data_IF_810270248424
#
_entry.id   IF_810270248424
#
_cell.length_a   1.000
_cell.length_b   1.000
_cell.length_c   1.000
_cell.angle_alpha   90.00
_cell.angle_beta   90.00
_cell.angle_gamma   90.00
#
_symmetry.space_group_name_H-M   'P 1'
#
loop_
_entity.id
_entity.type
_entity.pdbx_description
1 polymer ?
#
# COMPACT_ATOMS: atom_id res chain seq x y z
N UNK A 1 12.14 -11.67 -8.81
CA UNK A 1 12.18 -12.15 -8.05
C UNK A 1 11.04 -13.44 -7.51
N UNK A 2 10.06 -13.41 -8.19
CA UNK A 2 9.56 -14.82 -8.22
C UNK A 2 8.33 -14.69 -7.31
N UNK A 3 8.18 -13.53 -6.85
CA UNK A 3 6.63 -13.45 -6.11
C UNK A 3 5.40 -12.95 -6.56
N UNK A 4 4.44 -13.65 -5.97
CA UNK A 4 2.79 -13.38 -6.61
C UNK A 4 2.59 -12.33 -6.59
N UNK A 5 2.46 -10.76 -6.51
CA UNK A 5 2.18 -10.10 -5.89
C UNK A 5 0.55 -9.35 -6.69
N UNK A 6 -0.30 -9.11 -5.53
CA UNK A 6 -1.65 -8.84 -5.41
C UNK A 6 -1.69 -7.30 -5.24
N UNK A 7 -2.17 -6.29 -6.14
CA UNK A 7 -2.01 -4.94 -5.80
C UNK A 7 -3.62 -4.66 -5.87
N UNK A 8 -3.86 -4.31 -4.80
CA UNK A 8 -5.22 -3.25 -4.37
C UNK A 8 -5.41 -2.16 -4.77
N UNK A 9 -6.49 -2.05 -5.53
CA UNK A 9 -6.71 -0.55 -5.96
C UNK A 9 -7.74 0.42 -5.65
N UNK A 10 -8.02 1.34 -5.24
CA UNK A 10 -9.38 1.89 -5.18
C UNK A 10 -10.17 2.57 -6.01
N UNK A 11 -11.68 1.73 -5.99
CA UNK A 11 -12.19 2.57 -6.85
C UNK A 11 -12.59 4.25 -6.56
N UNK A 12 -12.58 5.15 -7.84
CA UNK A 12 -13.32 4.55 -8.94
C UNK A 12 -11.55 4.89 -9.99
N UNK A 13 -10.69 5.45 -9.59
CA UNK A 13 -9.59 6.03 -10.20
C UNK A 13 -8.39 5.42 -9.95
N UNK A 14 -8.39 3.49 -8.79
CA UNK A 14 -7.30 3.06 -9.16
C UNK A 14 -6.04 3.84 -8.30
N UNK A 15 -4.81 3.07 -9.08
CA UNK A 15 -3.42 4.01 -8.33
C UNK A 15 -3.49 5.18 -9.45
N UNK A 16 -2.97 6.49 -8.74
CA UNK A 16 -2.45 7.65 -9.01
C UNK A 16 -1.44 7.56 -10.36
N UNK A 17 -0.66 7.03 -9.91
CA UNK A 17 0.46 6.69 -11.14
C UNK A 17 -0.29 6.48 -12.50
N UNK A 18 -1.79 5.83 -12.57
CA UNK A 18 -2.09 5.23 -13.93
C UNK A 18 -2.66 7.01 -14.63
N UNK A 19 -2.82 7.52 -14.22
CA UNK A 19 -3.18 9.29 -14.68
C UNK A 19 -1.54 10.02 -15.02
N UNK A 20 -0.19 9.20 -14.31
CA UNK A 20 0.89 9.93 -14.63
C UNK A 20 1.22 10.29 -16.03
N UNK A 21 2.06 11.37 -16.17
CA UNK A 21 2.65 11.77 -17.59
C UNK A 21 4.15 11.45 -17.42
N UNK A 22 4.92 10.75 -18.82
CA UNK A 22 3.97 10.77 -20.37
C UNK A 22 2.89 9.79 -20.57
N UNK A 23 1.72 10.37 -21.20
CA UNK A 23 1.56 8.89 -21.39
C UNK A 23 1.13 8.44 -22.80
N UNK A 24 1.58 7.42 -23.89
CA UNK A 24 0.96 6.67 -24.73
C UNK A 24 -0.23 5.74 -24.68
N UNK A 25 -0.74 5.98 -25.98
CA UNK A 25 -2.03 5.15 -26.33
C UNK A 25 -2.83 4.61 -24.87
N UNK A 26 -3.26 6.39 -23.89
CA UNK A 26 -3.68 6.17 -22.86
C UNK A 26 -3.10 5.86 -21.53
N UNK A 27 -1.90 5.07 -21.63
CA UNK A 27 -1.32 4.02 -20.36
C UNK A 27 -0.34 5.02 -19.87
N UNK A 28 -0.11 5.48 -18.61
CA UNK A 28 1.06 5.67 -18.17
C UNK A 28 2.25 4.72 -18.26
N UNK A 29 3.54 5.41 -18.34
CA UNK A 29 4.67 4.59 -18.67
C UNK A 29 5.20 4.13 -17.29
N UNK A 30 5.09 4.59 -16.07
CA UNK A 30 5.86 4.61 -14.97
C UNK A 30 4.63 3.52 -14.19
N UNK A 31 3.30 3.80 -14.79
CA UNK A 31 3.03 2.79 -13.84
C UNK A 31 2.57 1.03 -14.47
N UNK A 32 3.22 1.00 -15.66
CA UNK A 32 3.29 0.12 -16.72
C UNK A 32 4.59 -0.40 -15.76
N UNK A 33 5.85 0.30 -15.76
CA UNK A 33 7.27 -0.36 -15.46
C UNK A 33 6.79 -1.02 -14.31
N UNK A 34 6.07 -0.12 -13.43
CA UNK A 34 6.07 -0.14 -11.65
C UNK A 34 5.24 -1.69 -11.37
N UNK A 35 4.21 -2.21 -12.52
CA UNK A 35 3.51 -3.14 -11.95
C UNK A 35 3.09 -4.38 -12.92
N UNK A 36 4.24 -4.21 -14.25
CA UNK A 36 4.21 -5.42 -14.83
C UNK A 36 4.52 -6.35 -14.01
N UNK A 37 3.51 -7.49 -14.47
CA UNK A 37 3.24 -9.08 -13.76
C UNK A 37 2.88 -8.95 -12.53
N UNK A 38 2.19 -8.12 -11.73
CA UNK A 38 1.41 -7.56 -10.91
C UNK A 38 -0.08 -7.94 -11.31
N UNK A 39 -0.78 -8.96 -10.10
CA UNK A 39 -2.51 -9.32 -10.81
C UNK A 39 -3.40 -7.93 -9.75
N UNK A 40 -4.50 -7.30 -10.22
CA UNK A 40 -4.97 -6.03 -9.82
C UNK A 40 -6.03 -6.88 -8.93
N UNK A 41 -6.60 -6.18 -8.00
CA UNK A 41 -7.77 -6.05 -7.44
C UNK A 41 -8.52 -4.84 -6.83
N UNK A 42 -9.81 -4.72 -7.47
CA UNK A 42 -10.15 -3.44 -6.90
C UNK A 42 -11.24 -3.84 -6.16
N UNK A 43 -10.78 -3.06 -5.09
CA UNK A 43 -11.34 -2.80 -3.22
C UNK A 43 -11.33 -1.37 -3.18
N UNK A 44 -12.50 -1.05 -2.43
CA UNK A 44 -12.81 0.13 -1.34
C UNK A 44 -12.50 -0.39 0.08
N UNK A 45 -10.97 -0.18 0.38
CA UNK A 45 -10.98 -0.42 1.93
C UNK A 45 -11.70 0.45 3.03
N UNK A 46 -11.93 1.25 2.72
CA UNK A 46 -12.46 2.98 3.00
C UNK A 46 -14.32 2.21 3.43
N UNK A 47 -14.38 1.28 2.97
CA UNK A 47 -15.96 0.44 3.51
C UNK A 47 -15.82 -1.13 4.33
N UNK A 48 -16.98 -1.60 5.06
CA UNK A 48 -16.60 -2.81 5.62
C UNK A 48 -16.21 -3.74 5.01
N UNK A 49 -17.31 -3.87 3.92
CA UNK A 49 -17.36 -5.20 3.08
C UNK A 49 -15.79 -5.03 2.16
N UNK A 50 -15.29 -4.04 1.88
CA UNK A 50 -13.68 -4.24 1.75
C UNK A 50 -12.68 -4.41 2.54
N UNK A 51 -12.53 -4.01 3.46
CA UNK A 51 -11.83 -4.24 4.89
C UNK A 51 -12.29 -5.78 5.02
N UNK A 52 -13.31 -6.15 4.86
CA UNK A 52 -13.71 -7.62 4.93
C UNK A 52 -13.07 -8.55 4.13
N UNK A 53 -13.06 -8.54 2.92
CA UNK A 53 -12.19 -8.63 1.52
C UNK A 53 -10.88 -9.07 2.23
N UNK A 54 -10.26 -7.66 2.33
CA UNK A 54 -8.98 -8.10 2.64
C UNK A 54 -8.47 -8.67 3.78
N UNK A 55 -9.07 -9.12 4.77
CA UNK A 55 -9.11 -10.12 5.94
C UNK A 55 -9.24 -11.60 5.53
N UNK A 56 -10.24 -11.43 4.63
CA UNK A 56 -9.96 -13.19 4.06
C UNK A 56 -8.80 -13.08 3.29
N UNK A 57 -8.85 -12.58 2.41
CA UNK A 57 -7.30 -12.68 1.50
C UNK A 57 -5.89 -12.58 2.08
N UNK A 58 -5.95 -12.19 3.71
CA UNK A 58 -4.98 -12.57 4.53
C UNK A 58 -4.26 -13.58 4.43
N UNK A 59 -5.24 -14.65 4.40
CA UNK A 59 -4.90 -16.11 5.10
C UNK A 59 -4.43 -16.81 3.32
N UNK A 60 -4.37 -16.07 2.24
CA UNK A 60 -3.67 -16.34 0.81
C UNK A 60 -2.93 -15.88 0.86
N UNK A 61 -1.76 -14.96 1.56
CA UNK A 61 -1.08 -14.33 1.44
C UNK A 61 0.00 -14.45 2.22
N UNK A 62 1.70 -14.00 1.98
CA UNK A 62 2.63 -14.16 3.14
C UNK A 62 2.85 -12.83 3.45
N UNK A 63 2.88 -12.09 2.36
CA UNK A 63 3.54 -10.23 3.07
C UNK A 63 2.31 -9.35 2.35
N UNK A 64 1.98 -8.56 3.81
CA UNK A 64 0.95 -7.47 3.12
C UNK A 64 2.68 -6.10 3.37
N UNK A 65 2.25 -5.43 2.30
CA UNK A 65 2.99 -4.40 2.03
C UNK A 65 2.14 -2.81 1.83
N UNK A 66 2.05 -2.04 2.80
CA UNK A 66 1.82 -0.46 2.74
C UNK A 66 2.02 0.68 2.41
N UNK A 67 1.46 2.14 2.05
CA UNK A 67 2.72 2.93 2.22
C UNK A 67 1.69 4.24 2.52
N UNK A 68 0.80 3.96 3.63
CA UNK A 68 -0.30 4.76 4.04
C UNK A 68 0.60 5.55 5.60
N UNK A 69 -0.34 6.44 5.72
CA UNK A 69 0.41 7.23 6.86
C UNK A 69 0.18 6.75 8.16
N UNK A 70 1.03 6.93 9.25
CA UNK A 70 1.16 5.87 10.36
C UNK A 70 -0.94 5.90 10.45
N UNK A 71 -0.98 5.02 11.34
CA UNK A 71 -2.17 4.53 11.70
C UNK A 71 -3.54 4.17 11.00
N UNK A 72 -3.29 4.52 9.83
CA UNK A 72 -4.88 4.39 8.84
C UNK A 72 -5.08 3.30 8.46
N UNK A 73 -4.09 2.14 8.46
CA UNK A 73 -4.12 0.52 8.57
C UNK A 73 -5.03 0.26 10.01
N UNK A 74 -4.21 0.56 10.59
CA UNK A 74 -4.94 0.28 12.36
C UNK A 74 -6.58 0.94 12.23
N UNK A 75 -6.87 2.24 11.68
CA UNK A 75 -7.88 2.88 11.70
C UNK A 75 -9.40 1.51 10.77
N UNK A 76 -8.57 1.04 10.04
CA UNK A 76 -9.53 0.40 8.92
C UNK A 76 -9.72 -1.13 9.31
N UNK A 77 -9.39 -1.56 10.81
CA UNK A 77 -9.07 -2.92 11.53
C UNK A 77 -8.10 -3.64 10.11
N UNK A 78 -7.18 -3.42 9.88
CA UNK A 78 -6.15 -3.59 8.78
C UNK A 78 -5.14 -3.89 9.23
N UNK A 79 -4.57 -3.03 10.65
CA UNK A 79 -3.53 -3.13 10.97
C UNK A 79 -2.90 -4.61 11.38
N UNK A 80 -1.46 -4.31 11.64
CA UNK A 80 -0.63 -5.89 12.23
C UNK A 80 -1.29 -6.92 13.12
N UNK A 81 -1.89 -6.69 14.01
CA UNK A 81 -2.35 -6.83 15.17
C UNK A 81 -3.93 -7.80 14.83
N UNK A 82 -4.35 -6.80 14.27
CA UNK A 82 -5.73 -7.76 13.38
C UNK A 82 -5.44 -8.55 12.56
N UNK A 83 -4.54 -8.51 11.46
CA UNK A 83 -4.03 -9.48 10.79
C UNK A 83 -3.74 -10.64 10.79
N UNK A 84 -2.79 -10.20 12.18
CA UNK A 84 -1.76 -11.81 12.77
C UNK A 84 -2.29 -12.37 13.65
N UNK A 85 -4.02 -11.75 14.02
CA UNK A 85 -5.08 -12.58 14.84
C UNK A 85 -5.64 -13.49 14.09
N UNK A 86 -5.75 -13.29 12.63
CA UNK A 86 -6.16 -13.85 11.49
C UNK A 86 -4.84 -14.95 10.90
N UNK A 87 -3.79 -14.44 10.49
CA UNK A 87 -2.97 -15.34 10.47
C UNK A 87 -1.33 -14.56 10.84
N UNK A 88 -1.33 -16.11 11.92
CA UNK A 88 0.26 -15.39 12.79
C UNK A 88 1.31 -15.29 12.41
N UNK A 89 1.39 -15.74 11.25
CA UNK A 89 2.96 -15.76 10.52
C UNK A 89 2.76 -14.93 9.41
N UNK A 90 2.15 -13.87 9.09
CA UNK A 90 1.82 -13.14 8.05
C UNK A 90 3.08 -11.85 8.01
N UNK A 91 3.60 -11.18 7.53
CA UNK A 91 4.43 -10.58 7.54
C UNK A 91 4.15 -8.96 7.12
N UNK A 92 4.04 -7.96 7.96
CA UNK A 92 3.57 -6.47 7.35
C UNK A 92 4.99 -5.30 6.94
N UNK A 93 5.09 -5.02 6.04
CA UNK A 93 5.89 -4.36 5.75
C UNK A 93 5.05 -2.49 5.58
N UNK A 94 5.30 -2.08 6.67
CA UNK A 94 4.74 -0.89 6.10
C UNK A 94 5.43 1.02 6.15
N UNK A 95 5.53 0.88 4.82
CA UNK A 95 6.81 1.78 4.66
C UNK A 95 5.63 2.98 5.15
N UNK A 96 6.58 4.48 5.63
CA UNK A 96 6.25 5.89 5.97
C UNK A 96 7.85 6.50 5.60
N UNK A 97 7.56 8.12 5.60
CA UNK A 97 8.80 8.88 5.46
C UNK A 97 9.40 8.62 6.82
N UNK A 98 8.83 8.54 8.16
CA UNK A 98 10.20 8.80 9.57
C UNK A 98 9.53 7.60 10.37
N UNK A 99 9.29 6.38 9.60
CA UNK A 99 8.50 4.92 10.56
C UNK A 99 6.96 5.14 10.92
N UNK A 100 6.73 4.22 12.28
CA UNK A 100 5.45 4.11 12.18
C UNK A 100 5.68 4.33 13.76
N UNK A 101 6.60 4.43 14.31
CA UNK A 101 7.10 5.10 15.82
C UNK A 101 8.16 6.15 15.69
N UNK A 102 7.74 7.08 17.06
CA UNK A 102 8.86 8.24 17.30
C UNK A 102 8.15 9.45 17.34
N UNK A 103 8.88 10.70 17.37
CA UNK A 103 8.17 12.00 17.41
C UNK A 103 7.84 12.63 15.67
N UNK A 104 8.55 11.78 14.90
CA UNK A 104 8.11 12.32 13.71
C UNK A 104 7.26 11.50 12.85
N UNK A 105 6.51 10.61 13.35
CA UNK A 105 5.93 9.17 12.95
C UNK A 105 4.80 10.07 12.12
N UNK A 106 3.90 11.43 12.60
CA UNK A 106 2.57 11.72 11.84
C UNK A 106 3.05 12.58 10.91
N UNK A 107 4.05 12.88 10.95
CA UNK A 107 4.69 14.12 9.71
C UNK A 107 4.60 13.97 8.52
N UNK A 108 3.94 14.26 7.69
CA UNK A 108 3.97 14.19 6.10
C UNK A 108 5.21 14.00 6.05
N UNK A 109 5.22 12.87 4.77
CA UNK A 109 7.27 13.06 4.55
C UNK A 109 6.64 12.44 2.61
N UNK A 110 6.85 13.28 1.76
CA UNK A 110 7.63 13.17 0.22
C UNK A 110 8.64 12.90 0.29
N UNK A 111 9.12 12.71 -1.01
CA UNK A 111 10.81 12.87 -1.47
C UNK A 111 11.14 13.65 -1.49
N UNK A 112 10.91 15.27 -1.52
CA UNK A 112 11.76 16.30 -1.24
C UNK A 112 11.85 16.48 0.24
N UNK A 113 11.21 16.45 1.00
CA UNK A 113 10.98 16.01 2.81
C UNK A 113 12.24 14.97 3.12
N UNK A 114 12.20 13.91 2.59
CA UNK A 114 12.89 12.80 2.77
C UNK A 114 14.45 13.55 2.55
N UNK A 115 14.89 14.15 1.11
CA UNK A 115 15.45 14.27 0.53
C UNK A 115 16.32 15.70 1.59
N UNK A 116 15.30 15.82 2.23
CA UNK A 116 16.06 17.38 2.70
C UNK A 116 16.46 17.16 4.24
N UNK A 117 15.75 15.62 4.70
CA UNK A 117 16.11 15.50 6.10
C UNK A 117 17.72 14.43 6.10
N UNK A 118 17.44 13.49 4.64
CA UNK A 118 18.92 13.11 4.62
C UNK A 118 20.30 13.59 4.24
N UNK A 119 19.35 15.16 3.50
CA UNK A 119 21.09 15.99 3.60
C UNK A 119 21.03 15.38 2.04
N UNK A 120 20.61 14.62 1.40
CA UNK A 120 20.64 14.85 -0.40
C UNK A 120 20.12 15.89 -0.83
#
# INVERSE_FOLDING_TARGET
MGANVIKIEQPPYGDPNRSSRPRINRRAGAHIQQNRGKQSLCIDINTDSGSKLIRELVNHVDVVVENFSPGVMNNKGLGYETLAAIKPDIIMASISGFGQIGTLASQPCFDLVAQGYTGL
#
